data_IF_014302540857
#
_entry.id   IF_014302540857
#
_cell.length_a   1.000
_cell.length_b   1.000
_cell.length_c   1.000
_cell.angle_alpha   90.00
_cell.angle_beta   90.00
_cell.angle_gamma   90.00
#
_symmetry.space_group_name_H-M   'P 1'
#
loop_
_entity.id
_entity.type
_entity.pdbx_description
1 polymer ?
#
# COMPACT_ATOMS: atom_id res chain seq x y z
N UNK A 1 3.19 23.76 -16.95
CA UNK A 1 1.66 24.18 -15.90
C UNK A 1 1.87 22.90 -15.19
N UNK A 2 1.77 22.96 -13.90
CA UNK A 2 1.56 21.82 -12.71
C UNK A 2 0.68 20.86 -12.76
N UNK A 3 0.85 19.77 -13.18
CA UNK A 3 -0.50 18.93 -13.21
C UNK A 3 -0.70 18.44 -11.38
N UNK A 4 -1.63 19.14 -11.16
CA UNK A 4 -2.29 18.41 -9.59
C UNK A 4 -2.83 17.30 -9.58
N UNK A 5 -2.35 16.05 -8.54
CA UNK A 5 -2.94 14.99 -8.25
C UNK A 5 -3.36 14.52 -7.04
N UNK A 6 -4.62 14.38 -7.04
CA UNK A 6 -5.37 13.97 -5.51
C UNK A 6 -4.77 12.37 -4.95
N UNK A 7 -4.09 12.66 -4.34
CA UNK A 7 -4.18 10.97 -3.49
C UNK A 7 -5.13 10.43 -2.74
N UNK A 8 -5.92 9.36 -3.23
CA UNK A 8 -6.88 8.99 -2.74
C UNK A 8 -7.14 8.47 -1.76
N UNK A 9 -6.79 8.71 -0.44
CA UNK A 9 -6.63 7.52 0.72
C UNK A 9 -6.32 8.31 2.02
N UNK A 10 -7.54 8.08 3.31
CA UNK A 10 -7.62 8.69 4.32
C UNK A 10 -6.41 8.12 5.18
N UNK A 11 -5.61 7.17 4.79
CA UNK A 11 -4.70 6.79 5.63
C UNK A 11 -2.90 7.58 5.45
N UNK A 12 -2.80 8.55 6.37
CA UNK A 12 -2.13 9.71 6.48
C UNK A 12 -0.54 8.73 6.41
N UNK A 13 -0.07 7.47 6.85
CA UNK A 13 1.20 6.83 6.21
C UNK A 13 1.06 6.60 4.87
N UNK A 14 0.23 6.18 4.31
CA UNK A 14 0.26 6.08 2.70
C UNK A 14 0.50 7.29 1.78
N UNK A 15 -0.51 8.44 2.25
CA UNK A 15 0.67 10.01 2.11
C UNK A 15 1.22 9.97 2.01
N UNK A 16 2.19 10.28 2.97
CA UNK A 16 3.55 10.21 3.39
C UNK A 16 4.45 9.41 2.15
N UNK A 17 4.54 8.05 2.30
CA UNK A 17 5.04 6.96 1.69
C UNK A 17 5.07 7.91 0.46
N UNK A 18 3.37 8.07 -0.67
CA UNK A 18 3.66 8.44 -1.86
C UNK A 18 4.01 9.29 -2.71
N UNK A 19 4.17 10.46 -1.34
CA UNK A 19 4.56 11.92 -1.49
C UNK A 19 5.78 12.07 -1.56
N UNK A 20 6.55 10.82 -0.39
CA UNK A 20 8.33 10.71 -0.47
C UNK A 20 8.71 9.82 -1.62
N UNK A 21 8.04 8.71 -2.28
CA UNK A 21 8.38 8.34 -3.55
C UNK A 21 8.39 8.73 -4.98
N UNK A 22 7.83 9.46 -4.22
CA UNK A 22 6.91 10.69 -6.16
C UNK A 22 7.77 11.98 -6.09
N UNK A 23 8.61 11.38 -7.29
CA UNK A 23 9.66 12.65 -7.42
C UNK A 23 9.44 13.21 -8.82
N UNK A 24 8.27 13.46 -9.27
CA UNK A 24 7.46 13.68 -10.49
C UNK A 24 7.62 14.95 -11.00
N UNK A 25 8.38 15.36 -11.68
CA UNK A 25 9.17 16.86 -12.59
C UNK A 25 7.22 17.50 -13.19
N UNK A 26 7.60 18.48 -12.34
CA UNK A 26 6.15 19.76 -12.89
C UNK A 26 4.66 18.52 -12.64
N UNK A 27 4.97 17.66 -11.20
CA UNK A 27 3.47 17.15 -10.57
C UNK A 27 3.77 17.72 -8.89
N UNK A 28 2.06 18.06 -8.76
CA UNK A 28 2.20 18.42 -6.67
C UNK A 28 0.86 17.66 -6.46
N UNK A 29 1.09 16.45 -5.53
CA UNK A 29 0.67 15.74 -4.84
C UNK A 29 -0.10 16.45 -3.86
N UNK A 30 -1.29 16.32 -3.66
CA UNK A 30 -2.50 16.48 -2.83
C UNK A 30 -3.16 15.48 -2.07
N UNK A 31 -3.12 15.26 -0.51
CA UNK A 31 -4.08 14.52 -0.12
C UNK A 31 -5.41 14.99 -0.54
N UNK A 32 -6.54 14.00 0.25
CA UNK A 32 -7.84 14.89 0.31
C UNK A 32 -8.09 15.77 0.95
N UNK A 33 -7.61 15.78 2.18
CA UNK A 33 -7.86 16.80 3.28
C UNK A 33 -7.19 18.25 1.93
N UNK A 34 -6.11 18.38 1.92
CA UNK A 34 -5.44 19.42 1.29
C UNK A 34 -6.30 19.99 -0.05
N UNK A 35 -6.68 19.15 -0.84
CA UNK A 35 -7.78 19.69 -1.47
C UNK A 35 -8.59 19.75 -1.18
N UNK A 36 -9.29 19.62 -0.02
CA UNK A 36 -10.84 19.84 0.74
C UNK A 36 -11.68 19.28 0.22
N UNK A 37 -11.27 17.82 0.12
CA UNK A 37 -12.14 16.69 -0.78
C UNK A 37 -12.15 15.55 0.80
N UNK A 38 -13.70 15.02 1.02
CA UNK A 38 -14.45 14.00 1.58
C UNK A 38 -14.42 12.66 0.83
N UNK A 39 -13.85 11.75 0.53
CA UNK A 39 -14.41 10.61 -0.07
C UNK A 39 -13.93 9.04 0.91
N UNK A 40 -15.06 8.38 1.08
CA UNK A 40 -14.79 7.18 1.95
C UNK A 40 -15.85 6.21 1.28
N UNK A 41 -15.77 6.04 0.28
CA UNK A 41 -16.51 4.91 -0.38
C UNK A 41 -16.44 3.73 0.19
N UNK A 42 -17.31 2.89 0.45
CA UNK A 42 -17.11 1.73 1.06
C UNK A 42 -16.61 0.61 -0.13
N UNK A 43 -15.21 0.09 0.42
CA UNK A 43 -14.36 -0.90 0.05
C UNK A 43 -15.54 -2.40 -0.33
N UNK A 44 -15.86 -2.89 -1.11
CA UNK A 44 -16.73 -3.66 -1.21
C UNK A 44 -15.88 -4.60 -2.41
N UNK A 45 -15.04 -4.52 -2.77
CA UNK A 45 -14.08 -5.09 -3.92
C UNK A 45 -13.58 -6.40 -3.27
N UNK A 46 -13.14 -7.64 -3.57
CA UNK A 46 -12.54 -8.56 -3.46
C UNK A 46 -11.49 -8.80 -4.14
N UNK A 47 -10.99 -7.86 -4.23
CA UNK A 47 -9.47 -7.38 -4.59
C UNK A 47 -8.90 -6.45 -4.38
N UNK A 48 -7.62 -5.92 -4.36
CA UNK A 48 -7.30 -4.78 -4.54
C UNK A 48 -7.34 -3.63 -5.65
N UNK A 49 -7.45 -4.47 -7.04
CA UNK A 49 -7.51 -3.76 -7.89
C UNK A 49 -9.15 -3.18 -7.85
N UNK A 50 -10.29 -3.81 -7.44
CA UNK A 50 -11.50 -3.27 -7.55
C UNK A 50 -11.56 -2.48 -6.30
N UNK A 51 -10.82 -2.85 -5.14
CA UNK A 51 -10.93 -1.27 -4.45
C UNK A 51 -10.00 -0.24 -4.46
N UNK A 52 -8.96 -0.45 -5.07
CA UNK A 52 -8.36 0.77 -5.81
C UNK A 52 -9.08 1.65 -6.46
N UNK A 53 -9.75 0.83 -7.39
CA UNK A 53 -10.98 1.39 -8.61
C UNK A 53 -11.81 2.25 -7.95
N UNK A 54 -12.78 1.50 -6.96
CA UNK A 54 -13.44 2.12 -5.73
C UNK A 54 -13.18 3.45 -5.65
N UNK A 55 -12.25 3.77 -5.05
CA UNK A 55 -11.47 5.21 -4.18
C UNK A 55 -10.94 6.15 -5.37
N UNK A 56 -10.64 5.13 -6.48
CA UNK A 56 -9.93 6.39 -7.34
C UNK A 56 -10.98 6.86 -8.00
N UNK A 57 -12.67 6.24 -8.73
CA UNK A 57 -13.73 6.66 -9.14
C UNK A 57 -14.62 8.15 -8.30
N UNK A 58 -14.38 7.55 -7.03
CA UNK A 58 -15.17 8.16 -6.13
C UNK A 58 -14.63 9.45 -5.85
N UNK A 59 -12.99 9.39 -5.77
CA UNK A 59 -12.29 10.53 -5.80
C UNK A 59 -12.02 11.60 -6.74
N UNK A 60 -12.10 11.12 -7.92
CA UNK A 60 -12.46 11.34 -9.32
C UNK A 60 -13.22 12.46 -9.58
N UNK A 61 -14.92 11.64 -9.37
CA UNK A 61 -15.51 12.58 -9.53
C UNK A 61 -16.05 13.82 -8.62
N UNK A 62 -15.42 14.03 -7.64
CA UNK A 62 -15.21 15.07 -7.00
C UNK A 62 -13.99 15.91 -7.07
N UNK A 63 -12.91 15.76 -7.60
CA UNK A 63 -11.80 16.07 -7.74
C UNK A 63 -11.68 17.23 -8.49
N UNK A 64 -12.48 17.10 -10.15
CA UNK A 64 -12.01 17.84 -11.12
C UNK A 64 -10.47 17.84 -11.42
N UNK A 65 -9.57 16.51 -11.03
CA UNK A 65 -8.13 16.84 -11.57
C UNK A 65 -7.89 15.25 -11.32
N UNK A 66 -7.02 14.90 -11.42
CA UNK A 66 -5.81 13.63 -11.62
C UNK A 66 -6.32 12.87 -10.59
N UNK A 67 -6.26 11.88 -10.24
CA UNK A 67 -6.07 10.73 -8.67
C UNK A 67 -5.54 9.70 -9.20
N UNK A 68 -5.00 9.71 -7.62
CA UNK A 68 -4.30 8.58 -7.36
C UNK A 68 -4.82 7.75 -6.39
N UNK A 69 -5.31 6.21 -6.50
CA UNK A 69 -5.69 5.91 -5.78
C UNK A 69 -4.45 4.18 -5.06
N UNK A 70 -4.58 3.80 -4.13
CA UNK A 70 -4.16 2.78 -3.15
C UNK A 70 -4.61 1.69 -2.80
N UNK A 71 -4.96 0.55 -2.90
CA UNK A 71 -5.09 -0.11 -1.83
C UNK A 71 -3.87 -1.41 -2.05
N UNK A 72 -3.86 -1.87 -1.12
CA UNK A 72 -2.17 -2.46 -0.58
C UNK A 72 -2.92 -3.23 0.58
N UNK A 73 -2.00 -5.05 0.99
CA UNK A 73 -2.27 -5.04 1.81
C UNK A 73 -1.38 -6.93 2.03
N UNK A 74 -1.56 -7.13 3.15
CA UNK A 74 -0.36 -8.44 3.33
C UNK A 74 -1.15 -9.62 2.77
N UNK A 75 -0.36 -10.66 1.88
CA UNK A 75 -0.80 -11.68 1.62
C UNK A 75 0.46 -12.88 2.40
N UNK A 76 -0.49 -13.71 2.84
CA UNK A 76 0.38 -15.00 3.51
C UNK A 76 0.09 -15.96 3.18
N UNK A 77 0.96 -17.10 2.41
CA UNK A 77 0.48 -18.12 1.78
C UNK A 77 0.02 -19.65 2.75
N UNK A 78 0.90 -19.42 3.99
CA UNK A 78 0.43 -20.58 5.08
C UNK A 78 -1.05 -20.30 5.44
N UNK A 79 -2.06 -19.33 5.30
CA UNK A 79 -3.42 -18.63 5.23
C UNK A 79 -3.95 -18.23 4.20
N UNK A 80 -3.60 -19.19 2.99
CA UNK A 80 -4.49 -18.93 1.80
C UNK A 80 -4.66 -17.22 1.38
N UNK A 81 -3.51 -16.71 1.60
CA UNK A 81 -3.78 -15.57 0.76
C UNK A 81 -3.99 -14.16 2.22
N UNK A 82 -4.91 -14.59 3.44
CA UNK A 82 -5.48 -13.87 4.24
C UNK A 82 -4.10 -12.94 4.96
N UNK A 83 -4.34 -11.99 5.37
CA UNK A 83 -5.38 -10.96 5.78
C UNK A 83 -5.66 -10.40 4.33
N UNK A 84 -5.09 -10.42 3.43
CA UNK A 84 -5.31 -9.80 1.76
C UNK A 84 -5.94 -8.39 1.77
N UNK A 85 -7.09 -8.27 1.30
CA UNK A 85 -8.11 -7.15 1.20
C UNK A 85 -8.42 -6.72 2.63
N UNK A 86 -8.79 -7.18 3.46
CA UNK A 86 -9.16 -7.29 4.64
C UNK A 86 -7.55 -6.73 6.21
N UNK A 87 -6.60 -6.64 5.42
CA UNK A 87 -5.11 -6.11 5.82
C UNK A 87 -5.48 -5.03 7.27
N UNK A 88 -6.51 -4.13 6.97
CA UNK A 88 -6.26 -2.79 7.83
C UNK A 88 -7.32 -3.26 8.82
N UNK A 89 -8.29 -4.10 8.46
CA UNK A 89 -9.47 -4.94 9.54
C UNK A 89 -9.53 -6.01 10.18
N UNK A 90 -8.35 -6.92 10.14
CA UNK A 90 -7.73 -8.23 10.17
C UNK A 90 -8.33 -9.08 11.65
N UNK A 91 -8.08 -8.06 12.52
CA UNK A 91 -8.71 -8.00 13.58
C UNK A 91 -9.82 -7.92 14.33
N UNK A 92 -10.85 -7.12 13.46
CA UNK A 92 -12.17 -6.92 13.03
C UNK A 92 -12.57 -5.74 13.85
N UNK A 93 -11.46 -4.39 14.04
CA UNK A 93 -11.55 -3.54 13.87
C UNK A 93 -10.55 -2.85 12.78
N UNK A 94 -10.98 -1.47 11.85
CA UNK A 94 -9.78 -1.02 10.66
C UNK A 94 -8.92 -0.46 11.93
N UNK A 95 -7.80 -0.13 11.33
CA UNK A 95 -6.55 0.55 11.78
C UNK A 95 -5.93 -0.01 13.20
N UNK A 96 -6.88 -1.09 13.88
CA UNK A 96 -5.51 -1.51 15.08
C UNK A 96 -4.60 -2.48 14.75
N UNK A 97 -3.25 -2.19 14.18
CA UNK A 97 -2.40 -2.44 13.38
C UNK A 97 -1.24 -3.61 14.58
N UNK A 98 -2.01 -3.25 16.08
CA UNK A 98 -1.44 -4.09 17.17
C UNK A 98 -1.87 -5.33 17.33
N UNK A 99 -3.61 -5.29 17.74
CA UNK A 99 -4.66 -6.13 17.01
C UNK A 99 -4.40 -6.91 16.21
N UNK A 100 -4.26 -6.62 14.76
CA UNK A 100 -4.06 -7.47 13.49
C UNK A 100 -2.62 -8.32 13.70
N UNK A 101 -2.20 -7.60 14.45
CA UNK A 101 -0.34 -8.35 14.45
C UNK A 101 -0.38 -9.20 15.47
N UNK A 102 -1.35 -9.16 16.30
CA UNK A 102 -1.49 -10.21 17.62
C UNK A 102 -2.37 -11.87 17.20
N UNK A 103 -3.05 -10.88 16.12
CA UNK A 103 -4.27 -11.62 15.40
C UNK A 103 -3.21 -12.78 14.47
N UNK A 104 -2.13 -12.15 13.45
CA UNK A 104 -1.73 -12.86 12.53
C UNK A 104 -0.81 -13.63 12.94
N UNK A 105 -0.03 -13.41 14.03
CA UNK A 105 0.60 -14.51 15.09
C UNK A 105 0.49 -15.63 15.82
N UNK A 106 -0.65 -15.12 16.06
CA UNK A 106 -1.73 -16.17 17.15
C UNK A 106 -2.19 -17.56 15.78
N UNK A 107 -3.13 -17.24 14.37
CA UNK A 107 -3.10 -17.83 13.31
C UNK A 107 -1.72 -18.71 12.85
N UNK A 108 -0.50 -18.17 13.00
CA UNK A 108 0.30 -18.66 12.83
C UNK A 108 1.62 -18.81 13.75
N UNK A 109 0.79 -19.54 14.85
CA UNK A 109 1.82 -20.35 15.80
C UNK A 109 2.29 -21.53 15.53
N UNK A 110 1.05 -22.35 14.98
CA UNK A 110 1.85 -23.73 14.69
C UNK A 110 2.52 -23.79 13.59
N UNK A 111 2.51 -22.76 12.77
CA UNK A 111 3.48 -23.02 11.00
C UNK A 111 4.80 -22.49 11.19
N UNK A 112 6.00 -23.47 11.12
CA UNK A 112 7.00 -23.04 10.84
C UNK A 112 7.66 -22.21 10.38
N UNK A 113 8.48 -21.05 10.71
CA UNK A 113 9.51 -20.25 9.98
C UNK A 113 9.10 -20.09 9.02
N UNK A 114 10.25 -21.40 8.26
CA UNK A 114 10.61 -21.86 6.64
C UNK A 114 9.12 -21.56 6.04
N UNK A 115 7.98 -21.75 6.41
CA UNK A 115 6.95 -21.89 5.92
C UNK A 115 5.66 -20.31 5.81
N UNK A 116 6.19 -19.96 6.42
CA UNK A 116 5.45 -18.02 6.69
C UNK A 116 5.82 -17.23 5.59
N UNK A 117 5.82 -17.81 4.05
CA UNK A 117 6.33 -17.11 3.20
C UNK A 117 5.10 -16.28 2.83
N UNK A 118 5.40 -15.02 2.61
CA UNK A 118 4.08 -14.09 2.74
C UNK A 118 4.49 -12.59 1.43
N UNK A 119 4.14 -11.81 1.22
CA UNK A 119 4.10 -10.58 0.32
C UNK A 119 3.11 -9.61 0.49
N UNK A 120 4.13 -8.14 0.57
CA UNK A 120 2.87 -7.02 0.65
C UNK A 120 2.65 -6.80 -0.99
N UNK A 121 1.30 -6.45 -1.48
CA UNK A 121 1.14 -5.99 -2.75
C UNK A 121 0.27 -4.77 -2.27
N UNK A 122 0.63 -3.60 -3.46
CA UNK A 122 0.10 -2.22 -3.89
C UNK A 122 -0.13 -2.44 -5.45
N UNK A 123 -1.95 -2.09 -4.97
CA UNK A 123 -2.21 -2.01 -6.59
C UNK A 123 -2.56 -0.56 -6.71
N UNK A 124 -2.28 0.62 -7.37
CA UNK A 124 -2.15 1.65 -7.89
C UNK A 124 -2.90 1.97 -8.93
N UNK A 125 -4.21 3.04 -8.59
CA UNK A 125 -5.16 3.17 -9.90
C UNK A 125 -4.82 4.72 -10.07
N UNK A 126 -4.47 4.98 -11.35
CA UNK A 126 -4.20 6.69 -11.51
C UNK A 126 -5.18 7.07 -12.65
N UNK A 127 -6.15 7.91 -12.63
CA UNK A 127 -6.83 8.42 -13.79
C UNK A 127 -6.76 9.75 -13.90
N UNK A 128 -6.29 10.05 -14.80
CA UNK A 128 -5.76 11.52 -15.59
C UNK A 128 -7.60 12.76 -15.28
N UNK A 129 -6.95 13.82 -15.89
CA UNK A 129 -7.82 14.64 -15.80
C UNK A 129 -8.80 14.10 -17.71
N UNK A 130 -8.95 13.53 -18.17
CA UNK A 130 -9.36 12.62 -19.23
C UNK A 130 -10.02 11.66 -19.03
N UNK A 131 -9.94 11.06 -17.85
CA UNK A 131 -10.83 10.38 -17.04
C UNK A 131 -9.77 8.55 -18.26
N UNK A 132 -8.71 8.49 -18.61
CA UNK A 132 -7.78 7.44 -18.83
C UNK A 132 -7.22 6.84 -17.66
N UNK A 133 -7.68 5.67 -17.65
CA UNK A 133 -7.15 4.58 -16.23
C UNK A 133 -5.94 3.96 -16.64
N UNK A 134 -4.95 4.27 -15.60
CA UNK A 134 -3.50 3.28 -15.82
C UNK A 134 -3.21 2.56 -14.67
N UNK A 135 -3.54 1.76 -14.28
CA UNK A 135 -3.07 0.33 -13.57
C UNK A 135 -1.75 0.22 -13.00
N UNK A 136 -1.36 0.42 -12.36
CA UNK A 136 0.30 -0.45 -11.72
C UNK A 136 0.12 -1.23 -10.33
N UNK A 137 1.04 -2.22 -10.28
CA UNK A 137 1.31 -3.31 -9.02
C UNK A 137 2.40 -3.16 -8.85
N UNK A 138 2.82 -3.16 -7.66
CA UNK A 138 4.01 -3.95 -6.63
C UNK A 138 4.30 -4.76 -5.46
N UNK A 139 5.13 -5.56 -5.44
CA UNK A 139 5.27 -6.82 -4.67
C UNK A 139 6.48 -6.20 -3.91
N UNK A 140 6.77 -7.18 -2.36
CA UNK A 140 7.88 -7.32 -2.00
C UNK A 140 7.62 -8.59 -1.40
N UNK A 141 8.48 -9.56 -1.63
CA UNK A 141 8.42 -10.77 -1.07
C UNK A 141 9.22 -10.58 0.16
N UNK A 142 9.01 -11.87 1.05
CA UNK A 142 9.50 -12.08 2.31
C UNK A 142 8.57 -12.84 3.56
N UNK A 143 8.99 -13.06 4.28
CA UNK A 143 8.36 -14.32 5.62
C UNK A 143 7.84 -13.54 6.86
N UNK A 144 6.83 -13.89 7.50
CA UNK A 144 6.52 -13.30 8.38
C UNK A 144 7.63 -13.80 9.86
N UNK A 145 7.79 -13.08 10.68
CA UNK A 145 8.78 -13.08 11.95
C UNK A 145 8.11 -13.86 12.94
N UNK A 146 8.24 -14.45 13.87
CA UNK A 146 8.50 -14.94 15.24
C UNK A 146 7.68 -13.57 16.36
N UNK A 147 8.33 -12.46 16.25
CA UNK A 147 8.07 -11.50 17.24
C UNK A 147 8.33 -10.14 16.39
N UNK A 148 7.22 -9.34 17.16
CA UNK A 148 7.67 -7.81 16.32
C UNK A 148 9.03 -6.98 16.98
N UNK A 149 9.18 -6.61 15.69
CA UNK A 149 10.72 -5.62 16.15
C UNK A 149 10.83 -4.55 15.22
N UNK A 150 11.36 -3.39 15.59
CA UNK A 150 11.29 -2.40 14.96
C UNK A 150 10.39 -1.42 15.66
N UNK A 151 10.72 -0.17 15.47
CA UNK A 151 9.72 1.32 15.64
C UNK A 151 8.98 1.60 14.57
N UNK A 152 9.64 1.73 12.95
CA UNK A 152 9.45 2.55 11.96
C UNK A 152 8.22 1.85 10.95
N UNK A 153 7.24 2.72 10.44
CA UNK A 153 6.45 2.16 9.54
C UNK A 153 5.12 1.80 10.32
N UNK A 154 4.21 1.02 9.52
CA UNK A 154 2.87 1.00 9.93
C UNK A 154 2.59 -0.85 9.53
N UNK A 155 1.48 -1.08 10.34
CA UNK A 155 0.49 -2.18 9.67
C UNK A 155 1.10 -3.47 10.68
N UNK A 156 1.44 -4.40 9.32
CA UNK A 156 2.65 -5.53 9.43
C UNK A 156 4.39 -5.34 9.36
N UNK A 157 4.49 -4.03 9.38
CA UNK A 157 6.00 -3.74 9.42
C UNK A 157 7.00 -4.91 10.09
N UNK A 158 6.44 -4.23 11.64
CA UNK A 158 7.50 -5.00 12.63
C UNK A 158 7.28 -6.78 12.28
N UNK A 159 6.62 -7.15 11.79
CA UNK A 159 6.63 -8.70 11.92
C UNK A 159 6.98 -9.29 10.56
N UNK A 160 7.25 -8.30 9.44
CA UNK A 160 7.54 -8.67 7.58
C UNK A 160 9.01 -8.28 7.84
N UNK A 161 9.99 -9.61 7.48
CA UNK A 161 11.33 -10.07 6.65
C UNK A 161 11.25 -9.64 5.49
N UNK A 162 11.87 -8.81 4.50
CA UNK A 162 12.05 -8.76 3.36
C UNK A 162 13.16 -9.51 2.75
N UNK A 163 12.97 -10.43 2.09
CA UNK A 163 14.23 -11.06 0.99
C UNK A 163 15.02 -10.49 0.97
N UNK A 164 14.77 -9.09 0.51
CA UNK A 164 15.70 -8.33 0.06
C UNK A 164 16.64 -8.49 1.05
N UNK A 165 16.82 -8.44 2.24
CA UNK A 165 17.67 -8.50 3.58
C UNK A 165 17.68 -9.96 4.17
N UNK A 166 17.56 -10.59 3.34
CA UNK A 166 17.75 -11.94 3.87
C UNK A 166 17.15 -12.71 5.26
N UNK A 167 15.82 -12.14 5.23
CA UNK A 167 15.20 -12.12 6.16
C UNK A 167 15.52 -11.87 7.69
N UNK A 168 16.82 -11.05 7.95
CA UNK A 168 17.63 -10.69 8.87
C UNK A 168 17.08 -9.49 10.10
N UNK A 169 16.40 -8.63 8.55
CA UNK A 169 16.03 -7.24 9.29
C UNK A 169 14.59 -6.99 9.26
N UNK A 170 13.41 -6.21 9.93
CA UNK A 170 11.73 -6.21 9.69
C UNK A 170 11.81 -4.91 8.78
N UNK A 171 10.62 -4.50 8.29
CA UNK A 171 10.15 -3.45 7.66
C UNK A 171 10.36 -2.22 8.58
N UNK A 172 10.06 -2.66 9.67
CA UNK A 172 9.81 -1.48 10.67
C UNK A 172 11.33 -1.11 11.30
N UNK A 173 12.53 -2.49 10.89
CA UNK A 173 13.96 -1.57 11.38
C UNK A 173 14.83 -1.05 10.23
N UNK A 174 13.98 -0.30 9.45
CA UNK A 174 14.57 0.24 7.93
C UNK A 174 14.15 1.16 8.04
N UNK A 175 14.96 2.21 8.05
CA UNK A 175 14.70 3.78 7.73
C UNK A 175 13.59 3.86 6.52
N UNK A 176 13.24 5.10 6.20
CA UNK A 176 11.94 5.41 5.14
C UNK A 176 12.78 5.44 3.73
N UNK A 177 13.92 5.36 3.28
CA UNK A 177 14.78 5.53 2.03
C UNK A 177 15.08 4.09 1.99
N UNK A 178 15.29 3.41 2.40
CA UNK A 178 15.38 1.72 2.59
C UNK A 178 14.04 1.24 2.81
N UNK A 179 13.06 1.27 3.21
CA UNK A 179 11.43 0.86 3.23
C UNK A 179 11.57 1.51 1.71
N UNK A 180 11.53 2.40 0.89
CA UNK A 180 11.10 2.68 -0.11
C UNK A 180 11.40 2.54 -1.07
N UNK A 181 12.81 1.77 -1.02
CA UNK A 181 13.74 1.48 -2.25
C UNK A 181 13.35 0.05 -2.37
N UNK A 182 12.37 -0.60 -1.51
CA UNK A 182 12.46 -2.09 -1.52
C UNK A 182 10.88 -2.52 -1.58
N UNK A 183 9.97 -1.33 -1.25
CA UNK A 183 8.47 -1.89 -0.63
C UNK A 183 7.19 -1.81 -1.62
N UNK A 184 6.54 -2.60 -2.01
CA UNK A 184 5.79 -2.74 -2.71
C UNK A 184 5.28 -1.16 -3.29
N UNK A 185 4.85 -0.49 -2.17
CA UNK A 185 4.11 0.94 -3.20
C UNK A 185 5.35 1.31 -3.71
N UNK A 186 6.47 1.14 -3.28
CA UNK A 186 7.67 1.78 -4.15
C UNK A 186 7.84 1.54 -5.48
N UNK A 187 7.73 -0.25 -5.54
CA UNK A 187 8.14 -0.73 -6.72
C UNK A 187 6.70 -0.53 -7.41
N UNK A 188 5.23 -0.20 -7.03
CA UNK A 188 4.26 -0.23 -7.52
C UNK A 188 4.56 1.42 -8.13
N UNK A 189 4.97 2.54 -7.28
CA UNK A 189 5.17 3.80 -8.04
C UNK A 189 5.90 4.11 -8.78
N UNK A 190 7.17 2.93 -9.21
CA UNK A 190 7.83 3.36 -9.95
C UNK A 190 7.54 2.19 -11.53
N UNK A 191 6.91 1.38 -11.47
CA UNK A 191 5.96 0.67 -12.46
C UNK A 191 5.25 1.89 -12.94
N UNK A 192 4.00 2.55 -11.94
CA UNK A 192 3.28 3.68 -12.30
C UNK A 192 4.00 4.46 -13.02
N UNK A 193 5.35 5.48 -13.12
CA UNK A 193 6.25 6.00 -13.79
C UNK A 193 6.49 5.56 -15.22
N UNK A 194 7.06 4.15 -15.12
CA UNK A 194 6.94 4.03 -16.30
C UNK A 194 6.33 3.46 -17.40
N UNK A 195 4.81 3.25 -17.00
CA UNK A 195 3.94 3.33 -17.93
C UNK A 195 3.27 4.69 -18.33
N UNK A 196 3.29 6.06 -17.49
CA UNK A 196 3.06 7.00 -17.75
C UNK A 196 4.08 7.75 -18.78
N UNK A 197 5.46 7.81 -18.58
CA UNK A 197 6.43 8.31 -19.34
C UNK A 197 6.08 7.56 -20.82
N UNK A 198 5.58 6.40 -20.90
CA UNK A 198 5.62 5.45 -22.08
C UNK A 198 4.51 5.98 -23.31
N UNK A 199 3.57 6.91 -22.68
CA UNK A 199 2.60 7.73 -23.35
C UNK A 199 2.66 8.72 -23.75
N UNK A 200 4.08 9.43 -23.21
CA UNK A 200 4.48 10.39 -24.03
C UNK A 200 5.84 10.03 -25.26
#
# INVERSE_FOLDING_TARGET
>A
MTKTVVIATNNAHKVEEIETALNFEGWEFKSLKDAGLVSDPEESGTTFLENARIKARAAHELACAAVLADDSGLIVDALDGAPGVYSSRYSGVDGDDSANNAKLLRELSAVPLAKRTARFASVLVFIDEDGLETVAEGFVEGHIGLVERGEHGFGYDPLFLPDAYNGEVTMAELTQSQKNAISHRGNALRELRKKLHACD
#
